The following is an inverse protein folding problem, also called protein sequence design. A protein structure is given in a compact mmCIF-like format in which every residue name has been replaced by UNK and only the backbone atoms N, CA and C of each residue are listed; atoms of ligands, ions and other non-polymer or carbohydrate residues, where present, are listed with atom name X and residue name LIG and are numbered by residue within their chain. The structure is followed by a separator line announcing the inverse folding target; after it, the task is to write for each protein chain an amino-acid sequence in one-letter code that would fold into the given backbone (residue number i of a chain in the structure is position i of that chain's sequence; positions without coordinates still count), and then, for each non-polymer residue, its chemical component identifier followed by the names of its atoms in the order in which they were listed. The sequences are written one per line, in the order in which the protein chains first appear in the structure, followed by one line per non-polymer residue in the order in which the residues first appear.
data_IF_697217187313
#
_entry.id   IF_697217187313
#
_cell.length_a   1.000
_cell.length_b   1.000
_cell.length_c   1.000
_cell.angle_alpha   90.00
_cell.angle_beta   90.00
_cell.angle_gamma   90.00
#
_symmetry.space_group_name_H-M   'P 1'
#
loop_
_entity.id
_entity.type
_entity.pdbx_description
1 polymer ?
#
# COMPACT_ATOMS: atom_id res chain seq x y z
N UNK A 1 3.41 -24.34 28.44
CA UNK A 1 3.14 -23.49 27.40
C UNK A 1 1.84 -24.37 26.21
N UNK A 2 1.74 -25.63 26.40
CA UNK A 2 0.66 -25.80 25.42
C UNK A 2 -0.68 -25.76 25.99
N UNK A 3 -1.18 -25.95 27.42
CA UNK A 3 -2.16 -25.80 28.10
C UNK A 3 -2.74 -24.15 27.69
N UNK A 4 -2.05 -23.30 27.48
CA UNK A 4 -2.14 -21.63 27.71
C UNK A 4 -2.30 -21.41 26.27
N UNK A 5 -1.62 -22.00 24.95
CA UNK A 5 -2.05 -21.97 23.40
C UNK A 5 -3.62 -22.64 23.78
N UNK A 6 -4.14 -24.05 24.14
CA UNK A 6 -5.38 -24.63 24.09
C UNK A 6 -6.53 -23.45 24.42
N UNK A 7 -6.24 -23.12 25.60
CA UNK A 7 -7.15 -22.50 26.60
C UNK A 7 -7.06 -20.81 25.39
N UNK A 8 -6.70 -20.24 24.77
CA UNK A 8 -6.23 -18.64 23.89
C UNK A 8 -6.99 -19.77 22.36
N UNK A 9 -6.91 -20.44 22.11
CA UNK A 9 -7.77 -21.07 21.19
C UNK A 9 -9.17 -21.19 21.18
N UNK A 10 -9.37 -21.85 22.58
CA UNK A 10 -11.14 -21.94 23.04
C UNK A 10 -11.47 -20.77 23.18
N UNK A 11 -11.01 -19.71 23.46
CA UNK A 11 -11.61 -17.89 24.05
C UNK A 11 -11.36 -17.45 22.70
N UNK A 12 -10.68 -17.63 21.82
CA UNK A 12 -10.75 -16.89 20.52
C UNK A 12 -12.32 -18.00 19.89
N UNK A 13 -12.18 -19.21 19.77
CA UNK A 13 -13.56 -19.69 19.07
C UNK A 13 -14.89 -19.04 19.74
N UNK A 14 -14.96 -19.15 20.90
CA UNK A 14 -16.09 -18.94 21.38
C UNK A 14 -16.25 -17.52 21.07
N UNK A 15 -15.55 -16.43 21.23
CA UNK A 15 -15.89 -15.17 20.77
C UNK A 15 -16.18 -14.89 19.65
N UNK A 16 -15.37 -15.68 18.41
CA UNK A 16 -15.76 -15.82 17.37
C UNK A 16 -17.11 -16.03 17.11
N UNK A 17 -17.43 -17.29 17.67
CA UNK A 17 -18.76 -18.02 17.40
C UNK A 17 -19.97 -17.20 18.21
N UNK A 18 -19.92 -15.88 19.18
CA UNK A 18 -20.63 -14.89 19.73
C UNK A 18 -20.47 -13.79 19.26
N UNK A 19 -19.72 -13.24 18.10
CA UNK A 19 -19.42 -11.94 17.30
C UNK A 19 -19.38 -12.33 15.97
N UNK A 20 -20.00 -13.35 15.35
CA UNK A 20 -20.41 -13.46 14.33
C UNK A 20 -21.98 -14.75 13.79
N UNK A 21 -22.42 -14.17 13.06
CA UNK A 21 -23.46 -14.80 12.55
C UNK A 21 -22.87 -15.84 11.82
N UNK A 22 -23.60 -16.96 12.03
CA UNK A 22 -23.64 -18.48 11.24
C UNK A 22 -21.99 -18.77 11.53
N UNK A 23 -21.09 -18.62 12.11
CA UNK A 23 -19.97 -19.10 12.93
C UNK A 23 -20.03 -20.28 13.30
N UNK A 24 -19.55 -21.35 12.78
CA UNK A 24 -19.30 -22.69 13.37
C UNK A 24 -18.07 -23.15 13.38
N UNK A 25 -17.52 -23.64 14.65
CA UNK A 25 -16.79 -24.91 14.70
C UNK A 25 -16.76 -26.11 14.26
N UNK A 26 -15.79 -27.03 14.02
CA UNK A 26 -14.45 -26.78 14.30
C UNK A 26 -13.85 -25.85 13.48
N UNK A 27 -12.71 -24.76 13.70
CA UNK A 27 -11.90 -24.24 12.86
C UNK A 27 -10.15 -24.72 12.70
N UNK A 28 -10.14 -24.33 11.45
CA UNK A 28 -8.65 -24.58 11.27
C UNK A 28 -7.94 -23.51 10.82
N UNK A 29 -6.64 -22.99 11.29
CA UNK A 29 -6.02 -21.54 11.06
C UNK A 29 -4.65 -21.92 10.72
N UNK A 30 -4.09 -21.05 9.65
CA UNK A 30 -2.98 -20.99 8.64
C UNK A 30 -2.28 -20.14 8.56
N UNK A 31 -1.08 -19.52 9.00
CA UNK A 31 -0.90 -18.27 8.65
C UNK A 31 -0.40 -17.84 7.15
N UNK A 32 -0.40 -16.93 6.73
CA UNK A 32 0.13 -16.31 5.72
C UNK A 32 1.75 -16.59 5.68
N UNK A 33 2.16 -16.85 4.54
CA UNK A 33 3.57 -16.54 4.96
C UNK A 33 4.07 -15.69 4.01
N UNK A 34 4.19 -14.60 4.21
CA UNK A 34 4.76 -13.02 3.41
C UNK A 34 3.65 -11.98 4.20
N UNK A 35 4.40 -10.71 4.10
CA UNK A 35 3.71 -9.95 4.92
C UNK A 35 4.53 -9.62 6.29
N UNK A 36 5.45 -8.34 6.45
CA UNK A 36 6.42 -7.67 7.58
C UNK A 36 5.80 -7.19 8.23
N UNK A 37 4.71 -6.62 8.10
CA UNK A 37 3.84 -5.63 9.11
C UNK A 37 2.90 -6.25 10.22
N UNK A 38 2.11 -7.01 9.85
CA UNK A 38 0.68 -7.49 10.84
C UNK A 38 0.95 -9.01 10.46
N UNK A 39 0.88 -9.64 11.22
CA UNK A 39 0.41 -11.11 11.42
C UNK A 39 -0.90 -11.34 11.16
N UNK A 40 -0.80 -11.85 9.49
CA UNK A 40 -2.44 -12.59 9.25
C UNK A 40 -2.37 -13.43 8.78
N UNK A 41 -3.50 -14.20 9.01
CA UNK A 41 -4.05 -15.57 9.66
C UNK A 41 -5.24 -16.31 8.39
N UNK A 42 -4.96 -16.88 7.79
CA UNK A 42 -6.55 -17.92 7.25
C UNK A 42 -7.58 -18.62 8.41
N UNK A 43 -8.70 -18.46 8.72
CA UNK A 43 -9.25 -19.04 9.54
C UNK A 43 -10.35 -19.78 8.85
N UNK A 44 -10.26 -21.09 8.91
CA UNK A 44 -11.57 -21.59 7.72
C UNK A 44 -12.32 -22.51 8.94
N UNK A 45 -14.07 -22.48 8.41
CA UNK A 45 -14.81 -23.06 8.94
C UNK A 45 -15.06 -24.49 8.26
N UNK A 46 -16.32 -25.25 8.43
CA UNK A 46 -16.81 -26.30 7.73
C UNK A 46 -17.61 -25.76 6.29
N UNK A 47 -17.75 -24.11 6.16
CA UNK A 47 -18.91 -23.60 5.58
C UNK A 47 -17.81 -22.15 4.70
N UNK A 48 -17.05 -21.64 5.48
CA UNK A 48 -16.48 -20.31 5.42
C UNK A 48 -15.10 -20.52 6.01
N UNK A 49 -14.50 -19.05 4.75
CA UNK A 49 -13.19 -18.78 4.63
C UNK A 49 -13.37 -17.22 5.42
N UNK A 50 -12.24 -16.99 6.75
CA UNK A 50 -11.74 -15.22 7.31
C UNK A 50 -10.16 -15.14 7.11
N UNK A 51 -9.97 -14.16 7.14
CA UNK A 51 -8.89 -13.40 7.33
C UNK A 51 -8.83 -12.64 8.95
N UNK A 52 -8.14 -13.29 9.63
CA UNK A 52 -7.75 -12.29 10.78
C UNK A 52 -6.16 -11.78 10.58
N UNK A 53 -6.27 -10.60 10.62
CA UNK A 53 -5.21 -9.69 10.84
C UNK A 53 -5.11 -9.10 12.56
N UNK A 54 -4.04 -9.40 12.83
CA UNK A 54 -3.33 -8.80 14.48
C UNK A 54 -2.26 -7.43 14.10
N UNK A 55 -2.55 -6.85 15.79
CA UNK A 55 -0.88 -6.53 15.72
C UNK A 55 0.40 -7.69 16.07
N UNK A 56 1.72 -7.11 15.63
CA UNK A 56 2.10 -7.74 16.29
C UNK A 56 2.90 -8.09 17.48
N UNK A 57 3.25 -9.42 18.37
CA UNK A 57 3.20 -8.72 20.15
C UNK A 57 4.73 -8.16 20.42
N UNK A 58 4.66 -7.61 21.49
CA UNK A 58 5.55 -6.62 21.68
C UNK A 58 5.64 -5.54 21.88
N UNK A 59 6.88 -4.52 22.55
CA UNK A 59 6.64 -3.00 22.89
C UNK A 59 6.29 -2.38 21.43
N UNK A 60 5.15 -1.91 20.58
CA UNK A 60 5.45 -0.81 19.77
C UNK A 60 5.50 0.10 19.62
N UNK A 61 6.01 1.31 18.36
CA UNK A 61 5.70 2.52 17.98
C UNK A 61 4.39 2.84 18.18
N UNK A 62 4.25 3.88 19.03
CA UNK A 62 2.15 4.30 18.96
C UNK A 62 2.10 4.39 17.77
N UNK A 63 2.07 4.79 16.26
CA UNK A 63 1.54 4.98 15.03
C UNK A 63 1.95 3.28 14.35
N UNK A 64 2.60 2.62 14.81
CA UNK A 64 2.64 1.55 14.00
C UNK A 64 1.66 0.44 13.99
N UNK A 65 1.53 -0.29 13.00
CA UNK A 65 0.99 -1.54 12.91
C UNK A 65 -0.75 -1.19 13.81
N UNK A 66 -1.61 -0.18 13.01
CA UNK A 66 -2.63 0.41 13.57
C UNK A 66 -3.34 -0.02 13.10
N UNK A 67 -3.86 -1.58 13.62
CA UNK A 67 -5.13 -2.63 12.75
C UNK A 67 -6.50 -1.91 13.00
N UNK A 68 -6.90 -0.98 13.97
CA UNK A 68 -7.81 -0.14 14.50
C UNK A 68 -8.45 0.62 13.21
N UNK A 69 -7.15 1.29 12.97
CA UNK A 69 -7.00 2.56 11.46
C UNK A 69 -7.45 1.65 9.89
N UNK A 70 -6.78 0.38 9.87
CA UNK A 70 -6.95 -0.44 8.98
C UNK A 70 -8.18 -0.92 9.07
N UNK A 71 -9.28 -1.55 9.98
CA UNK A 71 -10.53 -2.13 10.16
C UNK A 71 -11.47 -1.08 9.50
N UNK A 72 -11.28 0.66 10.46
CA UNK A 72 -11.76 1.36 10.15
C UNK A 72 -12.14 2.08 8.63
N UNK A 73 -10.82 1.91 7.43
CA UNK A 73 -11.05 2.16 6.32
C UNK A 73 -12.23 1.25 5.26
N UNK A 74 -11.37 0.22 5.78
CA UNK A 74 -12.21 -0.95 5.19
C UNK A 74 -13.65 -1.37 5.17
N UNK A 75 -13.85 -1.06 6.49
CA UNK A 75 -15.45 -0.56 6.50
C UNK A 75 -16.35 0.01 6.65
N UNK A 76 -15.78 1.36 6.51
CA UNK A 76 -16.28 2.67 5.39
C UNK A 76 -16.30 2.22 4.12
N UNK A 77 -14.97 1.46 3.58
CA UNK A 77 -15.69 1.17 2.06
C UNK A 77 -16.06 0.04 1.89
N UNK A 78 -16.58 -0.74 2.64
CA UNK A 78 -17.74 -1.65 2.37
C UNK A 78 -18.81 -0.68 1.93
N UNK A 79 -19.07 0.38 2.20
CA UNK A 79 -20.54 0.94 1.51
C UNK A 79 -20.05 1.84 0.59
N UNK A 80 -19.27 1.48 -0.59
CA UNK A 80 -18.88 1.83 -1.95
C UNK A 80 -18.40 0.29 -2.89
N UNK A 81 -18.77 1.31 -3.87
CA UNK A 81 -17.83 0.20 -4.80
C UNK A 81 -16.50 -0.09 -5.16
N UNK A 82 -15.70 0.80 -4.08
CA UNK A 82 -14.24 0.25 -4.33
C UNK A 82 -14.07 -1.22 -3.63
N UNK A 83 -13.31 -2.45 -4.14
CA UNK A 83 -13.01 -3.81 -3.74
C UNK A 83 -12.16 -3.65 -2.75
N UNK A 84 -13.02 -4.25 -1.69
CA UNK A 84 -12.31 -4.21 -0.15
C UNK A 84 -12.79 -5.60 0.14
N UNK A 85 -12.08 -6.26 1.25
CA UNK A 85 -12.71 -7.51 2.20
C UNK A 85 -13.99 -6.97 2.64
N UNK A 86 -15.18 -7.98 3.07
CA UNK A 86 -16.03 -7.40 4.07
C UNK A 86 -15.58 -7.26 5.43
N UNK A 87 -15.28 -6.12 6.33
CA UNK A 87 -14.99 -6.01 7.96
C UNK A 87 -15.79 -6.60 8.43
N UNK A 88 -16.04 -7.91 9.18
CA UNK A 88 -17.02 -8.04 9.89
C UNK A 88 -16.78 -7.95 12.06
N UNK A 89 -16.10 -7.70 12.09
CA UNK A 89 -15.90 -7.31 13.51
C UNK A 89 -13.93 -7.02 14.13
N UNK A 90 -14.38 -5.86 14.98
CA UNK A 90 -12.59 -5.58 15.59
C UNK A 90 -12.44 -5.78 17.12
N UNK A 91 -11.88 -6.73 17.84
CA UNK A 91 -12.01 -6.86 18.69
C UNK A 91 -10.10 -5.93 19.42
N UNK A 92 -10.62 -5.44 20.47
CA UNK A 92 -9.80 -4.28 21.23
C UNK A 92 -9.28 -5.35 22.65
N UNK A 93 -9.72 -6.36 22.73
CA UNK A 93 -9.69 -6.95 24.29
C UNK A 93 -8.56 -8.07 24.29
N UNK A 94 -7.63 -7.56 24.77
CA UNK A 94 -6.51 -8.26 24.19
C UNK A 94 -6.64 -10.02 24.82
N UNK A 95 -7.12 -9.92 25.77
CA UNK A 95 -7.71 -11.07 26.61
C UNK A 95 -7.89 -12.27 25.90
N UNK A 96 -8.94 -12.36 24.64
CA UNK A 96 -8.79 -13.08 23.35
C UNK A 96 -7.92 -13.40 23.36
N UNK A 97 -7.08 -13.16 22.25
CA UNK A 97 -5.57 -13.60 21.66
C UNK A 97 -4.58 -13.19 21.96
N UNK A 98 -4.26 -11.93 22.99
CA UNK A 98 -3.32 -11.46 23.62
C UNK A 98 -2.65 -10.55 22.59
N UNK A 99 -3.96 -9.66 22.05
CA UNK A 99 -3.62 -8.81 21.18
C UNK A 99 -4.89 -8.14 20.78
N UNK A 100 -5.03 -6.69 20.01
CA UNK A 100 -6.10 -6.44 19.00
C UNK A 100 -6.12 -6.88 17.88
N UNK A 101 -6.82 -7.09 17.40
CA UNK A 101 -7.49 -7.65 15.89
C UNK A 101 -8.56 -7.45 15.22
N UNK A 102 -8.54 -7.59 14.17
CA UNK A 102 -9.92 -7.56 12.72
C UNK A 102 -9.87 -9.07 12.37
N UNK A 103 -11.28 -9.35 11.76
CA UNK A 103 -11.50 -9.95 11.17
C UNK A 103 -12.74 -9.36 9.79
N UNK A 104 -12.21 -10.29 8.75
CA UNK A 104 -12.46 -9.66 7.51
C UNK A 104 -12.98 -11.20 6.78
N UNK A 105 -13.59 -10.97 5.50
CA UNK A 105 -13.99 -12.00 4.55
C UNK A 105 -12.22 -12.72 3.72
N UNK A 106 -12.19 -13.45 3.75
CA UNK A 106 -11.13 -14.07 2.86
C UNK A 106 -12.31 -14.19 1.02
N UNK A 107 -11.05 -13.48 0.15
CA UNK A 107 -11.64 -13.11 -0.91
C UNK A 107 -10.36 -13.76 -2.02
N UNK A 108 -10.81 -14.87 -2.68
CA UNK A 108 -10.43 -15.49 -3.34
C UNK A 108 -10.05 -15.25 -4.92
N UNK A 109 -8.80 -15.40 -5.41
CA UNK A 109 -8.18 -14.93 -6.76
C UNK A 109 -6.75 -14.91 -6.27
N UNK A 110 -5.81 -14.30 -7.23
CA UNK A 110 -4.24 -14.27 -7.37
C UNK A 110 -3.92 -12.79 -7.03
N UNK A 111 -2.70 -12.89 -6.24
CA UNK A 111 -2.11 -11.98 -5.81
C UNK A 111 -0.84 -12.06 -7.42
N UNK A 112 -0.63 -10.84 -8.00
CA UNK A 112 0.70 -11.17 -9.16
C UNK A 112 2.11 -10.25 -8.10
N UNK A 113 3.19 -10.86 -8.19
CA UNK A 113 4.17 -10.18 -7.55
C UNK A 113 5.02 -8.93 -8.27
N UNK A 114 5.46 -10.19 -9.80
CA UNK A 114 5.94 -9.17 -11.00
C UNK A 114 5.24 -8.20 -11.81
N UNK A 115 5.36 -6.76 -11.67
CA UNK A 115 4.43 -6.25 -12.68
C UNK A 115 4.68 -6.26 -14.29
N UNK A 116 5.17 -7.22 -14.64
CA UNK A 116 4.78 -7.28 -15.68
C UNK A 116 4.46 -8.66 -16.35
N UNK A 117 3.54 -9.33 -15.10
CA UNK A 117 3.19 -10.51 -15.12
C UNK A 117 3.44 -11.60 -15.89
N UNK A 118 4.99 -12.29 -15.59
CA UNK A 118 4.99 -13.57 -16.28
C UNK A 118 4.09 -14.50 -16.39
N UNK A 119 2.93 -14.84 -15.03
CA UNK A 119 1.68 -15.25 -15.45
C UNK A 119 0.61 -15.27 -16.16
N UNK A 120 0.51 -14.62 -16.33
CA UNK A 120 -0.61 -14.16 -17.67
C UNK A 120 -0.52 -15.21 -19.13
N UNK A 121 -2.08 -15.38 -18.99
CA UNK A 121 -2.41 -16.56 -19.77
C UNK A 121 -1.88 -15.96 -21.28
N UNK A 122 -2.02 -14.27 -21.40
CA UNK A 122 -1.98 -13.71 -23.08
C UNK A 122 -2.14 -11.72 -22.39
N UNK A 123 -2.07 -11.58 -23.53
CA UNK A 123 -1.68 -9.81 -23.67
C UNK A 123 -2.97 -9.14 -23.28
N UNK A 124 -4.09 -10.29 -23.47
CA UNK A 124 -5.06 -9.48 -23.17
C UNK A 124 -5.51 -9.34 -21.55
N UNK A 125 -5.14 -10.30 -21.24
CA UNK A 125 -4.84 -10.51 -19.59
C UNK A 125 -4.36 -9.41 -18.64
N UNK A 126 -3.32 -9.23 -19.30
CA UNK A 126 -2.09 -8.29 -18.90
C UNK A 126 -3.22 -7.16 -18.98
N UNK A 127 -3.18 -6.63 -20.39
CA UNK A 127 -3.93 -5.62 -20.49
C UNK A 127 -5.46 -5.14 -19.74
N UNK A 128 -6.23 -6.08 -19.72
CA UNK A 128 -7.24 -6.05 -18.47
C UNK A 128 -7.22 -5.80 -17.27
N UNK A 129 -5.71 -6.89 -16.50
CA UNK A 129 -5.95 -6.18 -15.43
C UNK A 129 -4.88 -4.63 -15.09
N UNK A 130 -4.16 -3.87 -15.97
CA UNK A 130 -3.97 -2.43 -16.13
C UNK A 130 -5.18 -1.90 -16.18
N UNK A 131 -6.08 -2.08 -16.98
CA UNK A 131 -7.45 -1.22 -16.85
C UNK A 131 -7.91 -1.27 -15.81
N UNK A 132 -7.92 -2.78 -15.01
CA UNK A 132 -9.04 -3.07 -13.45
C UNK A 132 -8.14 -2.03 -12.72
N UNK A 133 -6.60 -2.21 -12.73
CA UNK A 133 -5.73 -1.08 -11.84
C UNK A 133 -6.36 0.34 -11.59
N UNK A 134 -5.96 0.69 -13.00
CA UNK A 134 -6.33 2.16 -13.00
C UNK A 134 -7.64 2.69 -12.67
N UNK A 135 -8.94 1.86 -13.07
CA UNK A 135 -10.41 1.78 -12.91
C UNK A 135 -10.47 1.72 -10.84
N UNK A 136 -9.55 0.77 -10.47
CA UNK A 136 -9.97 0.83 -9.04
C UNK A 136 -9.05 1.85 -8.40
N UNK A 137 -7.98 1.80 -8.59
CA UNK A 137 -7.76 3.23 -7.90
C UNK A 137 -8.17 4.81 -8.20
N UNK A 138 -8.60 4.79 -9.40
CA UNK A 138 -9.77 6.40 -9.51
C UNK A 138 -11.26 6.14 -9.06
N UNK A 139 -11.97 4.76 -8.33
CA UNK A 139 -13.12 4.64 -7.92
C UNK A 139 -12.46 5.42 -6.53
N UNK A 140 -11.06 4.67 -5.56
CA UNK A 140 -10.56 4.34 -4.49
C UNK A 140 -10.79 6.27 -4.57
N UNK A 141 -9.92 7.15 -5.76
CA UNK A 141 -9.74 8.60 -5.36
C UNK A 141 -11.36 9.80 -5.47
N UNK A 142 -12.09 8.52 -6.01
CA UNK A 142 -13.23 9.43 -6.25
C UNK A 142 -14.49 9.15 -4.74
N UNK A 143 -13.88 8.35 -3.98
CA UNK A 143 -14.93 8.64 -2.73
C UNK A 143 -14.49 9.51 -1.77
N UNK A 144 -15.91 10.02 -1.47
CA UNK A 144 -16.07 11.40 -0.57
C UNK A 144 -15.98 10.68 0.75
N UNK A 145 -14.52 11.45 1.46
CA UNK A 145 -14.64 11.01 2.68
C UNK A 145 -16.11 11.49 4.06
N UNK A 146 -16.44 12.21 3.62
CA UNK A 146 -17.40 12.56 4.70
C UNK A 146 -18.63 11.87 4.19
N UNK A 147 -19.36 10.97 2.80
CA UNK A 147 -19.91 10.51 2.71
C UNK A 147 -19.92 9.16 3.36
N UNK A 148 -18.65 8.36 3.84
CA UNK A 148 -18.61 7.29 4.39
C UNK A 148 -18.28 7.16 6.06
N UNK A 149 -18.47 8.87 7.07
CA UNK A 149 -17.26 8.65 7.81
C UNK A 149 -16.33 9.03 8.28
N UNK A 150 -14.81 9.24 7.10
CA UNK A 150 -13.80 9.08 7.21
C UNK A 150 -13.36 11.05 6.96
N UNK A 151 -14.17 11.62 7.08
CA UNK A 151 -13.39 13.35 7.11
C UNK A 151 -12.15 13.65 8.07
N UNK A 152 -12.42 12.85 9.31
CA UNK A 152 -10.83 13.31 10.38
C UNK A 152 -10.20 12.25 9.82
N UNK A 153 -10.01 11.08 9.04
CA UNK A 153 -9.20 9.95 8.89
C UNK A 153 -7.67 10.52 8.18
N UNK A 154 -7.61 11.74 8.02
CA UNK A 154 -6.18 11.91 7.72
C UNK A 154 -6.34 13.79 8.34
N UNK A 155 -5.08 14.11 8.32
CA UNK A 155 -4.76 15.57 8.32
C UNK A 155 -4.88 16.88 6.82
N UNK A 156 -5.71 17.78 7.32
CA UNK A 156 -5.76 18.77 6.67
C UNK A 156 -4.69 19.87 5.98
N UNK A 157 -4.83 20.03 5.19
CA UNK A 157 -3.32 21.12 4.51
C UNK A 157 -2.73 20.07 3.43
N UNK A 158 -1.64 20.76 2.96
CA UNK A 158 -1.01 20.37 1.63
C UNK A 158 -0.13 19.18 1.64
N UNK A 159 -0.71 18.38 1.42
CA UNK A 159 -0.58 16.75 2.18
C UNK A 159 1.11 16.54 1.05
N UNK A 160 1.70 16.68 0.29
CA UNK A 160 2.83 16.74 -0.30
C UNK A 160 4.16 17.58 0.07
N UNK A 161 3.62 18.72 0.75
CA UNK A 161 4.49 19.24 1.61
C UNK A 161 5.06 19.01 2.83
N UNK A 162 3.80 18.10 3.82
CA UNK A 162 3.95 17.62 5.03
C UNK A 162 5.23 15.86 4.63
N UNK A 163 4.68 15.25 3.74
CA UNK A 163 5.74 14.38 2.79
C UNK A 163 6.64 14.50 2.55
N UNK A 164 7.19 15.27 2.22
CA UNK A 164 8.40 16.17 1.65
C UNK A 164 9.55 16.60 3.12
N UNK A 165 8.61 17.49 3.77
CA UNK A 165 9.58 17.69 5.42
C UNK A 165 9.60 16.56 5.98
N UNK A 166 8.42 15.48 6.59
CA UNK A 166 8.62 14.18 6.89
C UNK A 166 10.03 13.20 6.27
N UNK A 167 9.88 13.15 5.10
CA UNK A 167 11.26 12.20 4.35
C UNK A 167 12.14 12.90 4.41
N UNK A 168 12.82 14.26 4.31
CA UNK A 168 13.82 14.71 4.78
C UNK A 168 14.10 14.66 5.90
N UNK A 169 13.42 15.04 7.15
CA UNK A 169 13.89 14.72 8.76
C UNK A 169 14.09 13.54 8.84
N UNK A 170 13.70 12.44 8.27
CA UNK A 170 13.89 10.68 8.42
C UNK A 170 15.26 10.56 7.72
N UNK A 171 15.26 11.18 6.15
CA UNK A 171 16.63 10.73 6.06
C UNK A 171 17.70 11.39 6.46
N UNK A 172 17.75 12.75 7.05
CA UNK A 172 18.91 13.66 7.95
C UNK A 172 19.37 12.62 9.41
N UNK A 173 18.16 12.07 9.81
CA UNK A 173 18.09 11.24 10.74
C UNK A 173 19.01 9.91 10.88
N UNK A 174 18.73 9.85 9.47
CA UNK A 174 19.69 7.91 9.07
C UNK A 174 20.32 8.25 7.99
N UNK A 175 21.22 9.53 7.92
CA UNK A 175 22.20 9.49 6.81
C UNK A 175 23.52 8.64 7.29
N UNK A 176 24.25 8.10 6.45
CA UNK A 176 25.26 6.66 6.18
C UNK A 176 26.18 7.57 5.56
N UNK A 177 25.82 7.98 4.51
CA UNK A 177 26.66 8.97 3.29
C UNK A 177 26.13 10.15 2.87
N UNK A 178 26.64 11.00 2.10
CA UNK A 178 26.36 12.05 1.94
C UNK A 178 25.91 11.79 -0.04
N UNK A 179 24.69 11.99 0.22
CA UNK A 179 23.82 11.70 -1.30
C UNK A 179 23.51 13.26 -1.45
N UNK A 180 23.98 14.11 -2.59
CA UNK A 180 23.92 15.11 -3.24
C UNK A 180 22.68 15.36 -3.70
N UNK A 181 22.58 14.06 -4.78
CA UNK A 181 20.78 14.28 -5.23
C UNK A 181 19.84 14.37 -4.24
N UNK A 182 19.98 14.11 -2.99
CA UNK A 182 19.32 14.21 -1.84
C UNK A 182 18.89 15.50 -0.86
N UNK A 183 20.17 16.06 -1.11
CA UNK A 183 20.52 17.65 -0.67
C UNK A 183 19.66 18.41 -1.82
N UNK A 184 19.87 18.32 -2.94
CA UNK A 184 19.21 19.29 -3.79
C UNK A 184 17.67 19.00 -3.84
N UNK A 185 17.18 18.00 -3.97
CA UNK A 185 15.71 17.45 -3.30
C UNK A 185 15.21 18.08 -2.44
N UNK A 186 15.79 18.29 -1.59
CA UNK A 186 15.35 18.51 0.03
C UNK A 186 14.86 20.14 -0.03
N UNK A 187 16.56 20.85 -0.88
CA UNK A 187 16.50 22.34 -1.39
C UNK A 187 14.99 22.79 -2.65
N UNK A 188 14.82 21.72 -3.81
CA UNK A 188 13.95 22.26 -4.27
C UNK A 188 12.70 21.78 -3.82
N UNK A 189 12.58 20.39 -3.76
CA UNK A 189 11.00 20.23 -3.83
C UNK A 189 9.95 21.42 -2.94
N UNK A 190 10.34 21.43 -1.66
CA UNK A 190 9.77 22.69 -0.59
C UNK A 190 9.28 24.10 -1.30
N UNK A 191 10.33 24.48 -2.48
CA UNK A 191 9.94 25.68 -3.43
C UNK A 191 9.18 25.29 -4.97
N UNK A 192 8.96 23.86 -4.76
CA UNK A 192 8.45 23.71 -6.55
C UNK A 192 7.14 22.55 -6.37
N UNK A 193 6.46 22.76 -4.95
CA UNK A 193 5.17 21.61 -4.67
C UNK A 193 4.32 22.02 -5.94
N UNK A 194 3.47 20.66 -6.09
CA UNK A 194 2.73 20.49 -7.38
C UNK A 194 1.62 21.20 -6.62
N UNK A 195 0.48 21.93 -7.37
CA UNK A 195 -0.73 22.86 -7.18
C UNK A 195 -1.50 21.76 -6.41
N UNK A 196 -2.04 22.21 -5.48
CA UNK A 196 -2.79 21.04 -4.57
C UNK A 196 -4.30 20.95 -4.78
N UNK A 197 -4.70 19.69 -4.54
CA UNK A 197 -5.43 18.72 -5.43
C UNK A 197 -6.55 18.87 -4.15
N UNK A 198 -8.05 18.32 -4.06
CA UNK A 198 -8.82 18.28 -3.51
C UNK A 198 -7.99 17.07 -2.74
N UNK A 199 -8.34 16.83 -1.41
CA UNK A 199 -7.69 15.49 -0.46
C UNK A 199 -8.80 14.78 -0.71
N UNK A 200 -8.14 13.17 -0.95
CA UNK A 200 -9.14 12.36 -1.28
C UNK A 200 -8.56 11.06 -0.49
N UNK A 201 -9.10 10.20 -0.13
CA UNK A 201 -9.10 9.09 0.39
C UNK A 201 -7.86 7.97 -0.57
N UNK A 202 -6.81 8.01 0.36
CA UNK A 202 -5.73 7.22 -0.77
C UNK A 202 -4.63 6.36 0.16
N UNK A 203 -4.23 5.11 -0.50
CA UNK A 203 -3.82 3.91 -0.22
C UNK A 203 -2.69 4.17 0.53
N UNK A 204 -1.69 4.58 -0.23
CA UNK A 204 -0.26 5.59 0.37
C UNK A 204 0.83 4.02 -0.23
N UNK A 205 0.09 2.81 -0.64
CA UNK A 205 1.20 1.94 -1.52
C UNK A 205 0.44 1.03 -2.62
N UNK A 206 -0.77 1.61 -2.93
CA UNK A 206 -1.19 1.07 -3.98
C UNK A 206 -0.37 0.28 -4.87
N UNK A 207 -0.76 -1.06 -5.23
CA UNK A 207 0.51 -1.76 -6.14
C UNK A 207 -0.09 -2.76 -6.96
N UNK A 208 0.10 -3.81 -7.28
CA UNK A 208 0.10 -4.87 -7.63
C UNK A 208 0.10 -6.02 -7.03
N UNK A 209 0.83 -6.25 -6.13
CA UNK A 209 1.36 -7.25 -4.95
C UNK A 209 0.26 -6.74 -3.65
N UNK A 210 -0.39 -5.84 -3.91
CA UNK A 210 -1.57 -5.08 -2.95
C UNK A 210 -2.73 -5.51 -3.25
N UNK A 211 -3.39 -6.00 -4.51
CA UNK A 211 -4.77 -6.39 -5.04
C UNK A 211 -4.63 -7.51 -5.44
N UNK A 212 -5.70 -8.36 -5.07
CA UNK A 212 -6.66 -9.71 -5.84
C UNK A 212 -6.73 -9.35 -6.90
N UNK A 213 -6.47 -10.41 -8.01
CA UNK A 213 -7.20 -10.19 -8.87
C UNK A 213 -8.33 -11.55 -9.24
N UNK A 214 -9.51 -11.17 -9.64
CA UNK A 214 -10.42 -12.49 -10.05
C UNK A 214 -9.92 -13.04 -10.93
N UNK A 215 -9.87 -14.21 -10.90
CA UNK A 215 -9.35 -15.73 -11.80
C UNK A 215 -10.21 -15.62 -12.73
N UNK A 216 -11.57 -15.40 -13.01
CA UNK A 216 -12.49 -15.19 -14.39
C UNK A 216 -12.83 -14.16 -14.75
N UNK A 217 -12.78 -13.08 -14.39
CA UNK A 217 -13.21 -11.30 -15.18
C UNK A 217 -11.62 -10.66 -15.13
N UNK A 218 -10.90 -11.40 -14.54
CA UNK A 218 -9.12 -10.86 -14.42
C UNK A 218 -9.49 -9.04 -14.12
N UNK A 219 -10.48 -9.24 -12.88
CA UNK A 219 -10.51 -7.27 -12.45
C UNK A 219 -9.99 -6.97 -11.10
N UNK A 220 -9.81 -6.39 -10.45
CA UNK A 220 -9.51 -6.29 -9.01
C UNK A 220 -10.75 -6.70 -8.18
N UNK A 221 -10.31 -7.79 -7.67
CA UNK A 221 -11.50 -7.80 -6.50
C UNK A 221 -11.45 -7.48 -5.08
N UNK A 222 -9.96 -7.34 -4.56
CA UNK A 222 -9.99 -6.60 -3.23
C UNK A 222 -8.88 -5.25 -3.76
N UNK A 223 -8.87 -4.94 -2.63
CA UNK A 223 -7.60 -4.21 -2.45
C UNK A 223 -7.14 -4.10 -1.07
N UNK A 224 -5.84 -4.71 -0.89
CA UNK A 224 -4.93 -5.21 0.58
C UNK A 224 -4.39 -4.20 1.15
N UNK A 225 -3.88 -4.35 2.47
CA UNK A 225 -2.66 -3.84 3.06
C UNK A 225 -2.80 -2.17 3.18
N UNK A 226 -4.41 -2.09 4.26
CA UNK A 226 -4.66 -0.35 4.44
C UNK A 226 -3.74 0.17 5.10
N UNK A 227 -2.88 -0.13 5.91
CA UNK A 227 -2.06 0.38 6.87
C UNK A 227 -1.73 1.86 6.54
N UNK A 228 -0.71 2.32 5.40
CA UNK A 228 -0.40 3.36 5.07
C UNK A 228 -1.62 4.21 4.73
N UNK A 229 -2.88 4.37 4.61
CA UNK A 229 -3.78 4.77 3.86
C UNK A 229 -4.23 6.17 5.00
N UNK A 230 -4.49 7.16 4.48
CA UNK A 230 -4.86 8.56 4.98
C UNK A 230 -5.34 9.28 3.81
N UNK A 231 -6.04 10.43 4.26
CA UNK A 231 -6.75 11.79 3.89
C UNK A 231 -5.41 12.31 2.68
N UNK A 232 -5.11 12.08 1.58
CA UNK A 232 -3.74 12.54 0.25
C UNK A 232 -4.15 12.92 -0.53
N UNK A 233 -3.53 13.83 -1.36
CA UNK A 233 -3.48 13.89 -2.50
C UNK A 233 -3.29 12.71 -4.06
N UNK A 234 -4.37 12.60 -4.60
CA UNK A 234 -4.76 11.88 -5.42
C UNK A 234 -3.59 11.17 -6.63
N UNK A 235 -2.41 12.55 -7.21
CA UNK A 235 -1.92 12.21 -7.95
C UNK A 235 -0.65 11.58 -6.98
N UNK A 236 -0.51 11.92 -5.55
CA UNK A 236 0.99 11.39 -5.19
C UNK A 236 0.59 9.95 -5.07
N UNK A 237 -0.30 9.05 -4.81
CA UNK A 237 -0.89 7.99 -4.60
C UNK A 237 -0.86 7.62 -6.13
N UNK A 238 -1.56 7.81 -7.08
CA UNK A 238 -1.31 7.39 -8.96
C UNK A 238 0.02 7.47 -9.01
N UNK A 239 0.86 8.38 -8.84
CA UNK A 239 2.48 8.37 -9.15
C UNK A 239 3.14 7.47 -8.62
N UNK A 240 2.71 7.02 -7.06
CA UNK A 240 3.48 6.36 -6.45
C UNK A 240 3.09 4.70 -7.31
N UNK A 241 2.08 4.18 -7.49
CA UNK A 241 1.34 2.96 -8.17
C UNK A 241 2.44 2.79 -9.55
N UNK A 242 2.46 3.94 -10.36
CA UNK A 242 3.44 4.05 -11.74
C UNK A 242 4.91 3.87 -11.82
N UNK A 243 5.60 4.18 -10.14
CA UNK A 243 7.13 4.19 -10.14
C UNK A 243 7.45 2.86 -10.90
N UNK A 244 6.74 1.48 -10.97
CA UNK A 244 7.06 0.45 -11.60
C UNK A 244 7.57 0.72 -13.15
N UNK A 245 7.00 2.22 -14.03
CA UNK A 245 7.34 2.43 -15.12
C UNK A 245 9.00 3.07 -14.89
N UNK A 246 9.20 3.29 -13.87
CA UNK A 246 11.03 3.96 -13.79
C UNK A 246 11.72 2.37 -13.07
N UNK A 247 11.15 1.81 -12.44
CA UNK A 247 12.14 0.85 -11.44
C UNK A 247 12.15 -0.63 -12.12
N UNK A 248 11.12 -1.08 -13.22
CA UNK A 248 10.93 -1.72 -13.36
C UNK A 248 11.77 -1.83 -14.76
N UNK A 249 13.01 -2.46 -15.44
CA UNK A 249 13.57 -2.61 -16.38
C UNK A 249 12.52 -2.87 -17.87
N UNK A 250 11.71 -4.09 -17.88
CA UNK A 250 10.69 -4.32 -18.57
C UNK A 250 9.69 -3.20 -19.19
N UNK A 251 9.32 -2.56 -17.52
CA UNK A 251 8.00 -1.50 -17.98
C UNK A 251 8.51 0.09 -18.33
N UNK A 252 10.28 0.29 -18.07
CA UNK A 252 10.49 0.94 -18.20
C UNK A 252 10.69 1.28 -20.04
N UNK A 253 10.30 0.20 -20.77
CA UNK A 253 10.94 0.26 -22.09
C UNK A 253 9.26 0.23 -22.50
N UNK A 254 9.25 1.15 -23.19
CA UNK A 254 8.01 1.37 -23.87
C UNK A 254 7.59 0.19 -25.14
N UNK A 255 8.68 -0.42 -25.79
CA UNK A 255 8.76 -1.62 -27.14
C UNK A 255 8.39 -3.00 -26.22
N UNK A 256 8.28 -3.15 -25.17
CA UNK A 256 8.31 -4.37 -24.16
C UNK A 256 6.83 -4.25 -23.35
N UNK A 257 6.65 -2.79 -23.33
CA UNK A 257 4.96 -2.91 -22.87
C UNK A 257 4.20 -3.10 -23.92
N UNK A 258 4.36 -2.68 -24.93
CA UNK A 258 3.76 -3.20 -26.01
C UNK A 258 3.86 -4.37 -26.66
N UNK A 259 4.71 -5.29 -26.50
CA UNK A 259 5.14 -6.49 -27.16
C UNK A 259 4.48 -7.75 -26.02
N UNK A 260 3.87 -6.82 -24.50
CA UNK A 260 3.50 -7.81 -23.29
C UNK A 260 1.93 -7.68 -23.42
N UNK A 261 1.20 -6.47 -24.26
CA UNK A 261 0.17 -6.05 -23.76
C UNK A 261 -0.30 -5.11 -22.86
N UNK A 262 0.87 -4.59 -22.23
CA UNK A 262 0.64 -3.42 -21.03
C UNK A 262 0.83 -1.93 -21.87
N UNK A 263 -0.17 -1.16 -20.96
CA UNK A 263 -0.22 0.33 -21.40
C UNK A 263 1.36 0.49 -21.14
N UNK A 264 1.80 1.47 -21.87
CA UNK A 264 2.87 2.58 -21.89
C UNK A 264 2.76 3.35 -20.74
N UNK A 265 3.60 4.07 -20.08
CA UNK A 265 3.70 5.17 -18.62
C UNK A 265 2.39 5.97 -18.98
N UNK A 266 2.64 6.74 -20.25
CA UNK A 266 1.72 7.82 -21.16
C UNK A 266 0.37 7.29 -21.57
N UNK A 267 0.06 6.05 -21.92
CA UNK A 267 -1.12 5.35 -21.97
C UNK A 267 -1.60 4.79 -20.74
N UNK A 268 -0.99 4.69 -19.56
CA UNK A 268 -1.79 4.47 -18.48
C UNK A 268 -2.13 5.32 -17.56
N UNK A 269 -1.20 6.40 -18.00
CA UNK A 269 -1.71 7.96 -17.13
C UNK A 269 -3.20 8.98 -17.89
N UNK A 270 -2.48 8.63 -19.16
CA UNK A 270 -4.24 8.78 -19.50
C UNK A 270 -5.32 8.16 -19.34
N UNK A 271 -5.15 6.58 -19.25
CA UNK A 271 -6.47 6.04 -18.63
C UNK A 271 -6.93 6.32 -17.36
N UNK A 272 -6.06 7.04 -16.68
CA UNK A 272 -6.50 8.03 -15.21
C UNK A 272 -6.55 9.20 -15.66
N UNK A 273 -6.07 9.98 -16.54
CA UNK A 273 -6.07 11.38 -16.70
C UNK A 273 -7.65 11.36 -17.53
N UNK A 274 -7.79 10.81 -18.39
CA UNK A 274 -9.16 10.93 -18.96
C UNK A 274 -10.85 10.78 -18.31
N UNK A 275 -10.79 10.40 -16.99
CA UNK A 275 -11.43 10.49 -15.70
C UNK A 275 -11.20 11.22 -14.36
N UNK A 276 -10.59 12.09 -14.49
CA UNK A 276 -10.42 13.24 -13.73
C UNK A 276 -10.44 14.77 -14.18
N UNK A 277 -11.05 15.92 -13.71
CA UNK A 277 -11.17 17.06 -14.11
C UNK A 277 -9.97 18.39 -13.67
N UNK A 278 -8.87 17.45 -13.47
CA UNK A 278 -7.50 18.28 -13.55
C UNK A 278 -6.18 17.91 -14.29
N UNK A 279 -5.72 18.80 -15.42
CA UNK A 279 -4.66 18.60 -15.93
C UNK A 279 -3.68 18.06 -14.89
N UNK A 280 -2.71 16.85 -15.66
CA UNK A 280 -1.63 15.66 -15.07
C UNK A 280 -0.08 16.14 -15.75
N UNK A 281 -0.36 16.52 -17.02
CA UNK A 281 0.85 16.37 -17.91
C UNK A 281 2.19 17.20 -17.43
N UNK A 282 1.90 18.56 -16.85
CA UNK A 282 2.97 19.46 -16.39
C UNK A 282 3.74 19.07 -15.14
N UNK A 283 2.98 18.38 -14.77
CA UNK A 283 3.41 17.92 -12.64
C UNK A 283 3.53 16.69 -13.09
N UNK A 284 3.65 15.83 -13.52
CA UNK A 284 3.84 14.36 -13.69
C UNK A 284 4.82 14.24 -12.96
N UNK A 285 6.42 14.72 -14.04
CA UNK A 285 7.91 14.10 -13.46
C UNK A 285 7.99 15.07 -11.84
N UNK A 286 7.28 15.76 -11.27
CA UNK A 286 7.54 16.40 -10.13
C UNK A 286 6.68 15.55 -9.27
N UNK A 287 5.91 14.66 -9.56
CA UNK A 287 4.86 13.88 -8.92
C UNK A 287 6.03 12.51 -8.73
N UNK A 288 6.82 12.10 -9.48
CA UNK A 288 7.15 10.72 -9.62
C UNK A 288 8.75 10.94 -9.89
N UNK A 289 9.26 12.55 -9.24
CA UNK A 289 10.44 12.75 -8.59
C UNK A 289 10.34 12.73 -6.91
N UNK A 290 9.07 13.34 -6.76
CA UNK A 290 8.51 13.38 -5.05
C UNK A 290 8.73 11.93 -4.41
N UNK A 291 7.73 10.75 -5.15
CA UNK A 291 7.48 9.42 -4.72
C UNK A 291 9.44 8.46 -4.66
N UNK A 292 10.28 9.05 -6.00
CA UNK A 292 11.19 8.33 -6.00
C UNK A 292 12.15 8.63 -4.52
N UNK A 293 12.13 10.24 -4.18
CA UNK A 293 12.41 10.94 -3.09
C UNK A 293 11.89 10.09 -2.11
N UNK A 294 10.71 9.72 -1.69
CA UNK A 294 9.93 9.16 -0.79
C UNK A 294 10.96 8.11 -0.42
N UNK A 295 10.90 7.52 -1.33
CA UNK A 295 11.55 5.57 -1.42
C UNK A 295 12.99 6.06 -1.26
N UNK A 296 13.66 6.81 -1.97
CA UNK A 296 15.19 7.40 -1.13
C UNK A 296 15.27 7.43 0.45
N UNK A 297 14.44 8.13 0.72
CA UNK A 297 14.20 8.50 2.44
C UNK A 297 14.37 7.21 2.68
N UNK A 298 12.92 6.29 2.77
CA UNK A 298 12.89 5.00 3.36
C UNK A 298 14.32 4.17 3.20
N UNK A 299 14.89 3.79 1.82
CA UNK A 299 16.51 2.67 1.92
C UNK A 299 17.23 3.18 2.83
N UNK A 300 17.12 5.00 2.65
CA UNK A 300 17.99 5.35 3.62
C UNK A 300 18.20 5.08 4.95
N UNK A 301 16.80 5.25 5.68
CA UNK A 301 16.35 4.75 6.69
C UNK A 301 16.56 3.35 6.95
N UNK A 302 16.39 2.34 5.91
CA UNK A 302 16.74 0.65 6.07
C UNK A 302 18.03 0.96 6.24
N UNK A 303 19.16 1.31 5.80
CA UNK A 303 20.26 1.52 5.85
C UNK A 303 21.30 1.86 7.01
N UNK A 304 19.87 3.14 8.03
CA UNK A 304 20.51 3.94 9.24
C UNK A 304 20.51 2.41 10.24
N UNK A 305 19.28 1.61 10.00
CA UNK A 305 19.07 0.42 10.56
C UNK A 305 20.11 -0.86 10.50
N UNK A 306 20.70 -0.99 9.02
CA UNK A 306 21.34 -1.40 9.11
C UNK A 306 23.03 -1.35 9.87
N UNK A 307 23.02 0.03 9.69
CA UNK A 307 24.35 0.63 10.61
C UNK A 307 24.26 0.16 12.01
N UNK A 308 22.87 0.36 12.48
CA UNK A 308 22.45 -0.07 13.85
C UNK A 308 22.46 -0.96 14.59
N UNK A 309 22.28 -1.98 14.12
CA UNK A 309 22.15 -3.57 14.04
C UNK A 309 20.96 -3.99 14.60
N UNK A 310 19.72 -3.05 13.66
CA UNK A 310 18.64 -3.32 14.36
C UNK A 310 17.59 -3.35 13.12
N UNK A 311 18.41 -3.97 11.90
CA UNK A 311 17.34 -4.21 10.59
C UNK A 311 16.93 -5.27 10.73
N UNK A 312 16.07 -5.59 10.52
CA UNK A 312 15.05 -6.96 10.91
C UNK A 312 14.93 -7.67 9.22
N UNK A 313 15.52 -7.45 8.57
CA UNK A 313 15.34 -7.80 6.50
C UNK A 313 16.31 -8.76 6.63
N UNK A 314 16.34 -9.90 5.65
CA UNK A 314 17.37 -10.42 5.24
C UNK A 314 18.31 -9.99 3.88
N UNK A 315 17.06 -8.89 3.42
CA UNK A 315 17.79 -7.92 1.92
C UNK A 315 18.02 -6.54 2.68
N UNK A 316 17.94 -6.35 3.95
CA UNK A 316 17.78 -4.81 3.94
C UNK A 316 18.94 -4.09 4.12
N UNK A 317 20.73 -4.37 4.04
CA UNK A 317 21.26 -4.15 3.00
C UNK A 317 21.73 -3.77 1.28
N UNK A 318 20.88 -4.46 0.71
CA UNK A 318 20.63 -4.39 -0.74
C UNK A 318 19.18 -3.53 -0.53
N UNK A 319 18.59 -3.25 -0.08
CA UNK A 319 17.22 -2.82 0.01
C UNK A 319 17.99 -1.00 0.25
N UNK A 320 18.77 -1.00 1.48
CA UNK A 320 19.39 0.36 1.98
C UNK A 320 20.69 0.77 0.50
N UNK A 321 21.02 0.08 -0.01
CA UNK A 321 21.83 0.40 -1.23
C UNK A 321 21.50 1.32 -2.17
N UNK A 322 19.78 0.88 -2.57
CA UNK A 322 19.29 1.97 -3.35
C UNK A 322 18.88 3.20 -3.48
N UNK A 323 19.30 3.55 -1.93
CA UNK A 323 19.05 5.04 -1.85
C UNK A 323 19.61 6.14 -2.92
N UNK A 324 20.85 5.90 -3.11
CA UNK A 324 21.33 6.89 -3.68
C UNK A 324 20.78 6.80 -5.54
N UNK A 325 21.01 5.67 -5.92
CA UNK A 325 19.94 5.31 -7.48
C UNK A 325 18.65 6.08 -7.30
N UNK A 326 18.00 6.02 -6.61
CA UNK A 326 16.68 6.42 -6.14
C UNK A 326 16.85 7.88 -6.36
N UNK A 327 17.68 8.40 -5.70
CA UNK A 327 17.56 9.87 -5.11
C UNK A 327 18.00 10.51 -6.63
N UNK A 328 19.05 10.06 -7.51
CA UNK A 328 19.83 10.36 -8.22
C UNK A 328 18.62 10.26 -9.61
N UNK A 329 17.91 9.08 -9.50
CA UNK A 329 16.72 8.73 -10.49
C UNK A 329 15.51 9.90 -10.40
N UNK A 330 15.36 10.54 -9.22
CA UNK A 330 14.46 11.92 -8.92
C UNK A 330 14.56 13.30 -9.04
N UNK A 331 16.45 13.52 -9.13
CA UNK A 331 16.70 14.53 -9.26
C UNK A 331 16.57 14.87 -10.75
N UNK A 332 17.16 13.83 -11.48
CA UNK A 332 17.55 13.86 -13.01
C UNK A 332 16.32 14.42 -13.60
N UNK A 333 14.84 14.15 -13.04
CA UNK A 333 13.56 14.17 -13.62
C UNK A 333 13.09 15.60 -13.95
N UNK A 334 13.58 16.40 -12.90
CA UNK A 334 13.51 17.60 -12.17
C UNK A 334 14.38 18.77 -12.46
N UNK A 335 15.81 18.62 -12.43
CA UNK A 335 17.38 19.52 -12.66
C UNK A 335 17.18 19.98 -13.73
N UNK A 336 15.91 19.95 -15.13
CA UNK A 336 16.20 20.91 -15.71
C UNK A 336 15.35 21.90 -15.57
N UNK A 337 14.83 21.71 -14.73
CA UNK A 337 13.48 23.08 -14.28
C UNK A 337 13.97 23.97 -13.47
N UNK A 338 15.02 23.86 -12.95
CA UNK A 338 15.89 24.68 -11.83
C UNK A 338 16.39 26.15 -12.68
#
# INVERSE_FOLDING_TARGET
LWIRRQRQMCIRDSYLAEHLENFSGPITVEEFKGGQSNPTYLIKTSTDSYVLRRKPPGLLLKSAHAVDREFKVIKALNMTDVPVPIAYLHCEDESVIGTEFFLMSFVEGTVFWEPHIPEAKDNKQRSDIYKSLSETIYKLHNVKPSDIGLEDYGRPGNYVARQVSRWSKQYVASETETIEAMNNLMEWLPENLPTEKPLCLVHGDFSLTNVIIDNESDQVASILDWELSTLGDPMADFSYHCLQYKLNPILSDAAQCKNLGIPTEKEYLKLYADKVDYYIDSEWDLYMSFNLFKLAGISQGIMGRVRDGTAAGVNAEETGMRARLLAESAWDLVKDRT
#
